data_IF_052088117529
#
_entry.id   IF_052088117529
#
_cell.length_a   1.000
_cell.length_b   1.000
_cell.length_c   1.000
_cell.angle_alpha   90.00
_cell.angle_beta   90.00
_cell.angle_gamma   90.00
#
_symmetry.space_group_name_H-M   'P 1'
#
loop_
_entity.id
_entity.type
_entity.pdbx_description
1 polymer ?
#
# COMPACT_ATOMS: atom_id res chain seq x y z
N UNK A 1 18.97 4.97 -1.93
CA UNK A 1 19.51 4.15 -1.54
C UNK A 1 18.33 2.79 -1.03
N UNK A 2 19.15 1.63 -1.77
CA UNK A 2 18.35 0.70 -1.94
C UNK A 2 18.05 -0.24 -1.09
N UNK A 3 17.89 -0.33 -0.04
CA UNK A 3 17.71 -1.17 1.04
C UNK A 3 18.57 -1.95 1.26
N UNK A 4 19.86 -2.17 0.54
CA UNK A 4 20.61 -3.50 0.09
C UNK A 4 21.69 -3.78 1.38
N UNK A 5 21.28 -3.53 2.84
CA UNK A 5 22.30 -3.91 3.91
C UNK A 5 21.88 -4.83 4.25
N UNK A 6 20.37 -5.47 4.29
CA UNK A 6 19.40 -6.62 4.73
C UNK A 6 19.48 -7.40 4.12
N UNK A 7 19.67 -8.33 4.34
CA UNK A 7 19.08 -10.03 3.00
C UNK A 7 17.79 -9.91 3.54
N UNK A 8 17.06 -10.16 2.59
CA UNK A 8 15.92 -10.58 2.18
C UNK A 8 15.22 -12.04 2.03
N UNK A 9 14.52 -12.50 3.05
CA UNK A 9 14.03 -13.75 3.35
C UNK A 9 12.74 -13.43 3.78
N UNK A 10 11.95 -13.28 2.59
CA UNK A 10 10.39 -12.24 2.71
C UNK A 10 9.57 -13.83 2.58
N UNK A 11 8.78 -14.00 3.89
CA UNK A 11 7.45 -14.42 4.24
C UNK A 11 6.28 -13.85 3.48
N UNK A 12 5.15 -13.87 2.86
CA UNK A 12 4.07 -13.11 2.20
C UNK A 12 2.83 -14.31 2.42
N UNK A 13 2.11 -13.37 3.10
CA UNK A 13 0.56 -14.39 3.60
C UNK A 13 -0.45 -13.55 2.98
N UNK A 14 -1.20 -13.77 2.25
CA UNK A 14 -2.55 -13.22 1.24
C UNK A 14 -4.10 -14.18 1.57
N UNK A 15 -4.75 -13.13 1.99
CA UNK A 15 -6.23 -13.77 2.26
C UNK A 15 -6.93 -13.04 1.44
N UNK A 16 -8.34 -13.63 0.85
CA UNK A 16 -9.36 -12.94 0.66
C UNK A 16 -10.31 -13.89 0.94
N UNK A 17 -11.64 -13.16 1.20
CA UNK A 17 -13.10 -13.52 1.45
C UNK A 17 -14.14 -12.78 0.67
N UNK A 18 -14.93 -13.46 -0.05
CA UNK A 18 -16.23 -12.81 -0.66
C UNK A 18 -17.27 -13.26 0.22
N UNK A 19 -18.14 -12.48 -0.08
CA UNK A 19 -19.38 -12.30 1.20
C UNK A 19 -20.93 -11.84 -0.22
N UNK A 20 -21.48 -12.88 -1.25
CA UNK A 20 -22.24 -12.14 -1.88
C UNK A 20 -23.65 -11.78 -0.75
N UNK A 21 -23.56 -10.71 -0.85
CA UNK A 21 -24.83 -9.80 -0.20
C UNK A 21 -26.33 -10.27 -1.00
N UNK A 22 -26.18 -9.51 -2.25
CA UNK A 22 -27.54 -9.75 -2.79
C UNK A 22 -26.53 -10.65 -4.44
N UNK A 23 -27.34 -11.14 -5.27
CA UNK A 23 -27.19 -11.28 -6.87
C UNK A 23 -26.31 -10.44 -7.50
N UNK A 24 -26.36 -9.53 -6.90
CA UNK A 24 -25.33 -7.89 -7.61
C UNK A 24 -24.74 -6.98 -6.64
N UNK A 25 -24.45 -7.52 -5.02
CA UNK A 25 -23.74 -6.44 -4.21
C UNK A 25 -22.97 -8.10 -3.24
N UNK A 26 -21.26 -7.79 -3.73
CA UNK A 26 -20.71 -8.34 -3.16
C UNK A 26 -19.91 -7.81 -2.05
N UNK A 27 -19.73 -8.04 -0.75
CA UNK A 27 -18.39 -7.47 -0.15
C UNK A 27 -17.15 -8.63 0.03
N UNK A 28 -16.02 -8.09 -0.54
CA UNK A 28 -14.80 -8.26 -0.17
C UNK A 28 -14.26 -8.24 0.45
N UNK A 29 -13.31 -8.96 1.33
CA UNK A 29 -12.37 -8.51 2.32
C UNK A 29 -11.08 -8.65 1.61
N UNK A 30 -9.90 -8.30 1.25
CA UNK A 30 -8.55 -8.63 0.85
C UNK A 30 -7.56 -8.19 2.41
N UNK A 31 -6.65 -9.07 2.99
CA UNK A 31 -5.73 -8.86 3.87
C UNK A 31 -4.24 -9.61 3.12
N UNK A 32 -3.28 -8.56 3.08
CA UNK A 32 -1.83 -9.49 3.15
C UNK A 32 -0.96 -8.89 3.89
N UNK A 33 0.07 -9.83 4.86
CA UNK A 33 1.21 -9.38 5.53
C UNK A 33 2.20 -9.91 4.80
N UNK A 34 3.27 -9.33 4.78
CA UNK A 34 4.43 -9.72 4.66
C UNK A 34 5.50 -9.50 5.85
N UNK A 35 7.17 -10.16 6.38
CA UNK A 35 7.88 -9.83 6.93
C UNK A 35 9.15 -10.56 6.23
N UNK A 36 9.97 -9.86 6.43
CA UNK A 36 11.08 -10.09 6.30
C UNK A 36 11.55 -10.89 7.66
N UNK A 37 12.47 -12.07 7.39
CA UNK A 37 12.86 -12.99 8.30
C UNK A 37 14.72 -12.74 8.44
N UNK A 38 14.79 -11.92 7.19
CA UNK A 38 16.61 -12.04 7.24
C UNK A 38 16.98 -10.56 7.78
N UNK A 39 16.34 -10.06 8.15
CA UNK A 39 16.66 -8.53 9.19
C UNK A 39 17.00 -8.76 10.10
N UNK A 40 18.58 -8.20 10.51
CA UNK A 40 19.44 -8.03 11.25
C UNK A 40 19.56 -6.62 11.27
N UNK A 41 18.41 -6.43 12.42
CA UNK A 41 18.42 -4.94 12.81
C UNK A 41 19.56 -4.06 13.42
N UNK A 42 20.36 -5.15 14.29
CA UNK A 42 21.84 -4.45 14.80
C UNK A 42 22.54 -3.98 13.75
N UNK A 43 22.88 -4.91 12.47
CA UNK A 43 23.41 -4.47 11.26
C UNK A 43 23.22 -3.15 10.72
N UNK A 44 22.03 -3.40 10.48
CA UNK A 44 20.98 -2.43 9.44
C UNK A 44 21.45 -1.01 10.20
N UNK A 45 21.22 -1.09 11.86
CA UNK A 45 21.14 0.21 12.44
C UNK A 45 22.64 0.93 12.58
N UNK A 46 23.74 -0.29 12.59
CA UNK A 46 25.08 0.09 12.37
C UNK A 46 25.12 0.98 11.28
N UNK A 47 24.90 1.10 10.20
CA UNK A 47 25.10 1.67 8.75
C UNK A 47 23.56 2.60 8.09
N UNK A 48 22.88 2.23 9.03
CA UNK A 48 21.32 3.06 9.21
C UNK A 48 22.04 5.18 8.28
N UNK A 49 21.40 5.24 7.55
CA UNK A 49 21.13 6.61 6.92
C UNK A 49 20.31 7.14 6.59
N UNK A 50 19.08 6.74 6.56
CA UNK A 50 18.03 7.05 6.80
C UNK A 50 16.71 5.89 8.01
N UNK A 51 15.91 6.19 7.36
CA UNK A 51 14.53 5.74 8.61
C UNK A 51 15.18 5.86 10.10
N UNK A 52 15.21 7.33 10.25
CA UNK A 52 15.92 7.29 11.85
C UNK A 52 15.29 7.83 12.71
N UNK A 53 14.88 8.03 13.64
CA UNK A 53 14.08 8.65 14.95
C UNK A 53 14.56 10.15 14.61
N UNK A 54 13.37 10.96 15.73
CA UNK A 54 13.67 12.51 15.77
C UNK A 54 14.51 12.81 15.97
N UNK A 55 14.93 14.25 15.65
CA UNK A 55 16.21 14.79 15.78
C UNK A 55 16.60 15.19 17.21
N UNK A 56 18.07 14.64 17.69
CA UNK A 56 18.23 14.67 19.26
C UNK A 56 19.04 15.99 19.00
N UNK A 57 19.62 16.11 18.73
CA UNK A 57 20.60 17.80 18.16
C UNK A 57 19.98 18.75 16.94
N UNK A 58 20.70 19.42 16.62
CA UNK A 58 20.97 20.58 15.63
C UNK A 58 21.47 19.57 14.18
N UNK A 59 22.42 18.55 14.65
CA UNK A 59 23.61 17.85 13.81
C UNK A 59 23.01 16.26 13.94
N UNK A 60 22.18 16.14 14.57
CA UNK A 60 22.13 14.44 15.17
C UNK A 60 20.82 14.00 15.07
N UNK A 61 20.29 13.21 14.19
CA UNK A 61 19.10 12.19 13.94
C UNK A 61 19.03 11.16 14.97
N UNK A 62 17.69 10.56 15.34
CA UNK A 62 17.60 9.66 16.57
C UNK A 62 18.41 8.18 16.09
N UNK A 63 18.54 7.05 16.59
CA UNK A 63 18.81 6.04 16.14
C UNK A 63 17.78 5.80 15.00
N UNK A 64 18.19 4.41 14.27
CA UNK A 64 17.47 3.30 13.22
C UNK A 64 15.93 3.26 13.61
N UNK A 65 14.97 3.57 12.72
CA UNK A 65 13.59 3.68 13.61
C UNK A 65 12.85 2.77 12.26
N UNK A 66 13.39 1.39 11.80
CA UNK A 66 12.97 0.92 10.85
C UNK A 66 12.14 -0.19 10.97
N UNK A 67 11.71 -1.52 10.29
CA UNK A 67 11.28 -2.67 10.71
C UNK A 67 10.81 -3.90 9.92
N UNK A 68 10.80 -5.10 9.83
CA UNK A 68 10.80 -5.86 8.76
C UNK A 68 9.13 -6.51 8.77
N UNK A 69 8.42 -5.91 8.62
CA UNK A 69 6.53 -6.08 9.08
C UNK A 69 6.11 -5.18 7.73
N UNK A 70 5.02 -5.26 7.12
CA UNK A 70 4.42 -4.74 6.19
C UNK A 70 3.03 -5.58 6.04
N UNK A 71 1.91 -4.87 6.09
CA UNK A 71 0.35 -5.45 5.91
C UNK A 71 -0.51 -4.35 5.03
N UNK A 72 -1.68 -5.03 4.68
CA UNK A 72 -2.84 -4.50 3.72
C UNK A 72 -3.75 -5.06 3.86
N UNK A 73 -4.95 -4.23 4.32
CA UNK A 73 -5.99 -4.53 4.25
C UNK A 73 -6.74 -3.78 3.16
N UNK A 74 -7.92 -4.27 2.52
CA UNK A 74 -8.79 -3.78 1.54
C UNK A 74 -10.42 -4.10 1.95
N UNK A 75 -11.37 -3.48 1.62
CA UNK A 75 -12.65 -3.48 1.80
C UNK A 75 -13.39 -2.94 0.07
N UNK A 76 -14.02 -4.21 -0.69
CA UNK A 76 -14.54 -3.35 -1.59
C UNK A 76 -15.94 -4.49 -1.26
N UNK A 77 -16.90 -3.12 -2.13
CA UNK A 77 -18.32 -3.43 -2.06
C UNK A 77 -19.46 -3.17 -3.04
N UNK A 78 -20.17 -4.02 -3.87
CA UNK A 78 -20.61 -3.76 -5.42
C UNK A 78 -20.26 -5.45 -5.89
N UNK A 79 -20.34 -4.73 -6.90
CA UNK A 79 -19.65 -5.47 -8.42
C UNK A 79 -18.50 -5.46 -8.45
N UNK A 80 -17.60 -6.75 -8.74
CA UNK A 80 -16.46 -7.59 -8.27
C UNK A 80 -15.41 -7.11 -9.94
N UNK A 81 -16.86 -7.04 -11.06
CA UNK A 81 -16.52 -7.19 -12.36
C UNK A 81 -17.69 -6.16 -12.43
N UNK A 82 -17.04 -4.93 -12.94
CA UNK A 82 -17.92 -3.33 -14.33
C UNK A 82 -18.23 -3.97 -15.41
N UNK A 83 -19.21 -4.90 -15.91
CA UNK A 83 -19.49 -5.17 -17.20
C UNK A 83 -20.52 -4.31 -18.23
N UNK A 84 -21.70 -4.02 -17.17
CA UNK A 84 -22.69 -3.54 -17.70
C UNK A 84 -23.13 -2.21 -17.34
N UNK A 85 -24.33 -1.33 -18.01
CA UNK A 85 -24.56 0.35 -17.10
C UNK A 85 -24.96 0.33 -16.14
N UNK A 86 -24.56 0.54 -15.11
CA UNK A 86 -25.16 1.09 -13.33
C UNK A 86 -24.63 -0.17 -12.64
N UNK A 87 -23.33 -1.29 -13.11
CA UNK A 87 -22.70 -1.70 -12.21
C UNK A 87 -21.75 -0.76 -11.28
N UNK A 88 -21.62 -1.42 -10.09
CA UNK A 88 -20.98 -0.24 -9.36
C UNK A 88 -19.91 -1.06 -7.98
N UNK A 89 -18.87 -0.41 -7.71
CA UNK A 89 -18.44 -0.32 -6.69
C UNK A 89 -17.86 0.18 -5.94
N UNK A 90 -17.46 0.15 -4.77
CA UNK A 90 -16.13 0.97 -4.10
C UNK A 90 -15.42 0.05 -2.77
N UNK A 91 -14.46 0.65 -3.16
CA UNK A 91 -13.29 0.46 -2.71
C UNK A 91 -12.38 1.42 -1.56
N UNK A 92 -12.45 0.58 -0.26
CA UNK A 92 -11.43 1.48 0.62
C UNK A 92 -10.13 0.64 0.98
N UNK A 93 -9.04 0.83 1.50
CA UNK A 93 -8.00 -0.01 1.88
C UNK A 93 -6.83 0.72 2.31
N UNK A 94 -5.88 0.58 3.60
CA UNK A 94 -5.32 0.98 3.97
C UNK A 94 -3.72 0.00 3.91
N UNK A 95 -2.45 0.40 3.84
CA UNK A 95 -1.90 -0.37 3.88
C UNK A 95 -0.50 0.13 5.08
N UNK A 96 0.56 -0.19 5.16
CA UNK A 96 1.47 -0.23 6.21
C UNK A 96 2.84 -0.68 5.77
N UNK A 97 3.60 -0.44 5.52
CA UNK A 97 5.08 -1.35 5.26
C UNK A 97 6.62 -0.47 5.82
N UNK A 98 6.80 -1.32 6.56
CA UNK A 98 8.39 -0.88 7.00
C UNK A 98 9.52 -0.66 6.29
N UNK A 99 10.42 -0.04 6.74
CA UNK A 99 11.52 0.07 5.63
C UNK A 99 12.23 -1.39 5.04
N UNK A 100 12.82 -2.18 5.80
CA UNK A 100 13.04 -3.21 5.60
C UNK A 100 12.09 -4.58 5.53
N UNK A 101 11.24 -4.73 5.02
CA UNK A 101 9.77 -5.36 4.73
C UNK A 101 10.46 -6.05 3.70
N UNK A 102 10.01 -5.54 2.81
CA UNK A 102 10.40 -6.51 1.39
C UNK A 102 11.66 -5.36 0.63
N UNK A 103 12.42 -5.81 -0.16
CA UNK A 103 12.95 -4.57 -0.97
C UNK A 103 12.30 -4.08 -1.84
N UNK A 104 12.77 -2.77 -1.79
CA UNK A 104 12.46 -1.43 -2.24
C UNK A 104 11.98 -1.66 -3.74
N UNK A 105 12.83 -2.15 -4.69
CA UNK A 105 12.30 -2.43 -6.07
C UNK A 105 11.40 -3.24 -6.44
N UNK A 106 10.24 -3.91 -5.56
CA UNK A 106 9.51 -4.33 -5.44
C UNK A 106 8.19 -3.96 -4.99
N UNK A 107 8.35 -2.70 -4.50
CA UNK A 107 7.58 -1.59 -4.22
C UNK A 107 6.36 -0.66 -5.09
N UNK A 108 5.08 -0.93 -5.10
CA UNK A 108 3.90 -0.59 -5.97
C UNK A 108 4.24 1.45 -6.07
N UNK A 109 4.78 1.60 -7.33
CA UNK A 109 4.90 2.87 -7.78
C UNK A 109 4.31 3.99 -7.47
N UNK A 110 2.77 3.46 -7.70
CA UNK A 110 1.42 4.13 -7.34
C UNK A 110 1.72 5.07 -5.90
N UNK A 111 2.04 3.96 -4.73
CA UNK A 111 1.75 4.31 -3.26
C UNK A 111 3.02 5.11 -2.81
N UNK A 112 3.17 6.27 -2.17
CA UNK A 112 3.62 6.96 -1.87
C UNK A 112 5.23 7.52 -2.56
N UNK A 113 4.84 7.36 -4.24
CA UNK A 113 6.05 7.52 -5.24
C UNK A 113 6.37 6.10 -5.55
N UNK A 114 6.46 4.82 -4.72
CA UNK A 114 6.87 3.79 -4.34
C UNK A 114 8.07 4.04 -3.10
N UNK A 115 8.94 2.94 -3.01
CA UNK A 115 9.11 3.03 -1.76
C UNK A 115 8.84 1.99 -0.58
N UNK A 116 9.31 1.37 0.15
CA UNK A 116 9.20 1.17 1.57
C UNK A 116 9.00 2.31 2.88
N UNK A 117 8.70 2.17 3.95
CA UNK A 117 8.79 3.39 5.00
C UNK A 117 7.28 4.04 4.48
N UNK A 118 6.31 3.50 4.35
CA UNK A 118 5.09 4.38 3.89
C UNK A 118 4.10 3.60 4.87
N UNK A 119 2.84 4.76 5.01
CA UNK A 119 1.43 4.23 5.35
C UNK A 119 0.72 4.92 5.37
N UNK A 120 -0.70 4.43 4.71
CA UNK A 120 -1.63 5.43 3.92
C UNK A 120 -2.85 4.56 3.40
N UNK A 121 -3.66 5.27 3.15
CA UNK A 121 -5.46 5.03 3.28
C UNK A 121 -5.83 5.40 1.22
N UNK A 122 -6.76 4.73 1.42
CA UNK A 122 -7.33 4.70 -0.47
C UNK A 122 -8.22 4.51 -0.44
N UNK A 123 -8.81 5.68 -1.12
CA UNK A 123 -10.61 5.33 -1.44
C UNK A 123 -11.22 5.31 -2.66
N UNK A 124 -11.21 4.55 -3.69
CA UNK A 124 -11.66 4.24 -5.07
C UNK A 124 -13.56 3.76 -5.36
N UNK A 125 -13.82 4.04 -6.37
CA UNK A 125 -15.14 3.77 -6.91
C UNK A 125 -15.24 3.31 -8.12
N UNK A 126 -15.58 2.77 -8.96
CA UNK A 126 -16.09 2.46 -10.39
C UNK A 126 -17.58 2.66 -10.65
N UNK A 127 -18.03 2.71 -11.65
CA UNK A 127 -19.39 3.22 -12.65
C UNK A 127 -19.23 2.51 -13.79
N UNK A 128 -19.92 1.44 -14.38
CA UNK A 128 -20.45 1.27 -15.32
C UNK A 128 -21.35 2.10 -16.08
N UNK A 129 -20.34 3.07 -17.11
CA UNK A 129 -21.45 3.77 -17.99
C UNK A 129 -22.61 3.01 -19.20
N UNK A 130 -22.01 2.03 -19.73
CA UNK A 130 -21.95 1.05 -20.73
C UNK A 130 -21.92 -0.59 -20.91
N UNK A 131 -22.26 -1.15 -21.70
CA UNK A 131 -21.61 -2.21 -22.07
C UNK A 131 -20.11 -2.27 -22.59
N UNK A 132 -19.29 -2.79 -21.63
CA UNK A 132 -17.52 -3.15 -21.35
C UNK A 132 -17.04 -1.09 -21.46
N UNK A 133 -18.26 -0.17 -20.85
CA UNK A 133 -17.44 1.46 -20.46
C UNK A 133 -17.38 1.74 -19.12
N UNK A 134 -16.15 1.80 -18.47
CA UNK A 134 -16.46 2.13 -17.39
C UNK A 134 -15.70 3.63 -16.78
N UNK A 135 -16.19 4.29 -15.69
CA UNK A 135 -15.42 5.41 -15.42
C UNK A 135 -15.38 5.29 -13.44
N UNK A 136 -13.87 5.50 -13.61
CA UNK A 136 -13.02 5.19 -12.07
C UNK A 136 -12.35 6.22 -11.15
N UNK A 137 -12.49 6.65 -10.11
CA UNK A 137 -11.76 6.97 -9.70
C UNK A 137 -10.96 6.89 -8.61
N UNK A 138 -9.78 7.43 -7.61
CA UNK A 138 -9.06 6.84 -7.07
C UNK A 138 -8.25 7.56 -5.99
N UNK A 139 -8.58 7.91 -4.80
CA UNK A 139 -7.88 8.88 -3.96
C UNK A 139 -6.94 7.54 -3.19
N UNK A 140 -5.88 8.62 -3.28
CA UNK A 140 -4.69 8.14 -2.46
C UNK A 140 -4.05 9.02 -1.69
N UNK A 141 -4.21 8.97 -0.38
CA UNK A 141 -3.23 9.24 1.09
C UNK A 141 -2.15 8.64 1.63
N UNK A 142 -0.55 8.99 1.51
CA UNK A 142 0.47 8.23 2.09
C UNK A 142 1.87 9.56 2.78
N UNK A 143 1.87 9.08 3.81
CA UNK A 143 3.01 9.08 4.72
C UNK A 143 3.93 8.53 4.51
N UNK A 144 5.24 9.44 5.13
CA UNK A 144 6.51 8.48 5.76
C UNK A 144 6.08 7.32 7.05
N UNK A 145 6.95 6.71 7.23
CA UNK A 145 6.43 5.87 9.28
C UNK A 145 7.19 6.49 9.52
N UNK A 146 9.01 6.91 9.63
CA UNK A 146 9.91 7.57 9.95
C UNK A 146 10.32 8.29 9.34
N UNK A 147 11.25 9.22 9.52
CA UNK A 147 11.71 10.22 8.89
C UNK A 147 11.47 11.66 9.19
N UNK A 148 11.67 12.67 8.70
CA UNK A 148 11.42 14.02 8.39
C UNK A 148 9.43 13.75 7.45
N UNK A 149 8.79 14.39 8.35
CA UNK A 149 7.51 14.11 7.35
C UNK A 149 7.05 14.51 5.94
N UNK A 150 7.25 13.55 4.81
CA UNK A 150 6.59 13.22 3.41
C UNK A 150 5.39 12.51 3.22
N UNK A 151 4.72 13.49 2.83
CA UNK A 151 3.35 13.27 2.69
C UNK A 151 2.86 13.35 1.36
N UNK A 152 2.02 12.85 0.87
CA UNK A 152 1.26 12.36 -1.01
C UNK A 152 0.35 12.19 -1.16
N UNK A 153 -0.34 12.87 -1.83
CA UNK A 153 -2.19 12.90 -2.15
C UNK A 153 -2.15 13.18 -3.49
N UNK A 154 -2.49 11.94 -4.22
CA UNK A 154 -3.37 11.56 -5.19
C UNK A 154 -4.60 11.34 -5.53
N UNK A 155 -4.87 12.40 -6.80
CA UNK A 155 -6.42 11.95 -7.05
C UNK A 155 -6.35 11.75 -8.97
N UNK A 156 -7.20 10.56 -8.91
CA UNK A 156 -6.95 9.63 -10.35
C UNK A 156 -8.11 9.26 -10.69
N UNK A 157 -8.52 9.77 -12.04
CA UNK A 157 -9.57 9.70 -12.53
C UNK A 157 -9.56 9.17 -14.31
N UNK A 158 -10.14 8.25 -14.29
CA UNK A 158 -10.03 7.06 -15.47
C UNK A 158 -11.37 6.82 -16.30
N UNK A 159 -11.62 6.43 -17.44
CA UNK A 159 -12.02 6.02 -18.19
C UNK A 159 -12.12 5.22 -19.03
N UNK A 160 -12.47 3.77 -18.88
CA UNK A 160 -11.82 2.70 -19.57
C UNK A 160 -13.44 2.01 -20.54
N UNK A 161 -12.66 1.51 -21.80
CA UNK A 161 -13.69 0.48 -22.90
C UNK A 161 -13.08 -0.12 -23.32
N UNK A 162 -14.00 -1.53 -23.53
CA UNK A 162 -12.78 -2.46 -24.46
C UNK A 162 -14.34 -2.91 -25.56
N UNK A 163 -13.73 -3.52 -26.72
CA UNK A 163 -14.20 -3.63 -27.34
C UNK A 163 -14.26 -5.05 -28.21
#
# INVERSE_FOLDING_TARGET
>A
YFGLAAAYEVLNLRAQVDYALTQRTTVRFEGDFVQNLGLDNALVAARAVNNLGPMTSSTAFGTWDGGDTGWSARLSVGQMEIAQRGDWNLTFGYRYLESDAVLDAFTDSDFHIGGTNNRGWMVGGNYGLGRNTSTGFRWISAEEIADAPFSVDRLIIDLATRF
#
